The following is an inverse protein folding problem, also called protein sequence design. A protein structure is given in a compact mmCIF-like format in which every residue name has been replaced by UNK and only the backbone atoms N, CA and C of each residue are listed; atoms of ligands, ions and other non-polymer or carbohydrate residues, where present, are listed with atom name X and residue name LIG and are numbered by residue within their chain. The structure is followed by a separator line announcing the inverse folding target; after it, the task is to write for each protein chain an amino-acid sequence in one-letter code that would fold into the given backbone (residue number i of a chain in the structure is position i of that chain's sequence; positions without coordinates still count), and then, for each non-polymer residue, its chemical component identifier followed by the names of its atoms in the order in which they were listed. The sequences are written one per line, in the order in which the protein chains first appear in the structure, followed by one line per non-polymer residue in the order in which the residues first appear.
data_IF_656469898392
#
_entry.id   IF_656469898392
#
_cell.length_a   1.000
_cell.length_b   1.000
_cell.length_c   1.000
_cell.angle_alpha   90.00
_cell.angle_beta   90.00
_cell.angle_gamma   90.00
#
_symmetry.space_group_name_H-M   'P 1'
#
loop_
_entity.id
_entity.type
_entity.pdbx_description
1 polymer ?
#
# COMPACT_ATOMS: atom_id res chain seq x y z
N UNK A 1 -9.33 -1.73 -3.12
CA UNK A 1 -7.92 -2.40 -4.49
C UNK A 1 -8.04 -1.76 -5.66
N UNK A 2 -6.73 -1.49 -6.33
CA UNK A 2 -6.78 -1.29 -7.21
C UNK A 2 -6.40 -2.23 -8.90
N UNK A 3 -7.22 -2.56 -9.61
CA UNK A 3 -6.49 -3.44 -10.29
C UNK A 3 -6.52 -2.52 -12.29
N UNK A 4 -5.88 -3.25 -12.81
CA UNK A 4 -5.50 -2.85 -14.34
C UNK A 4 -5.81 -3.87 -15.09
N UNK A 5 -6.89 -3.07 -16.50
CA UNK A 5 -6.95 -3.61 -17.33
C UNK A 5 -6.07 -4.57 -17.91
N UNK A 6 -6.28 -6.18 -18.75
CA UNK A 6 -4.88 -6.61 -19.03
C UNK A 6 -4.87 -6.17 -20.91
N UNK A 7 -5.56 -5.84 -21.11
CA UNK A 7 -5.36 -4.04 -22.49
C UNK A 7 -5.20 -2.72 -22.26
N UNK A 8 -4.88 -3.14 -21.03
CA UNK A 8 -4.41 -1.29 -20.42
C UNK A 8 -3.06 -1.39 -21.35
N UNK A 9 -2.70 -0.40 -22.02
CA UNK A 9 -1.63 -0.07 -22.76
C UNK A 9 -0.86 -0.45 -24.29
N UNK A 10 0.54 -1.04 -24.83
CA UNK A 10 0.78 -0.76 -25.96
C UNK A 10 -0.04 -2.71 -26.01
N UNK A 11 -0.76 -2.72 -27.02
CA UNK A 11 -1.29 -4.33 -26.97
C UNK A 11 -2.32 -4.54 -27.86
N UNK A 12 -2.95 -5.46 -28.66
CA UNK A 12 -3.93 -5.39 -29.35
C UNK A 12 -5.27 -5.40 -28.63
N UNK A 13 -5.60 -4.35 -28.66
CA UNK A 13 -6.60 -4.53 -27.30
C UNK A 13 -6.55 -2.75 -26.28
N UNK A 14 -7.82 -2.13 -26.89
CA UNK A 14 -8.02 -0.79 -26.39
C UNK A 14 -8.87 -1.18 -24.96
N UNK A 15 -8.62 -1.06 -23.62
CA UNK A 15 -9.09 -1.19 -22.83
C UNK A 15 -10.75 -0.42 -23.05
N UNK A 16 -11.23 -1.13 -22.56
CA UNK A 16 -12.64 -0.56 -22.51
C UNK A 16 -12.60 0.88 -21.48
N UNK A 17 -13.74 1.80 -22.08
CA UNK A 17 -13.91 3.20 -20.82
C UNK A 17 -14.47 2.97 -19.96
N UNK A 18 -15.04 1.57 -19.30
CA UNK A 18 -15.94 1.08 -18.05
C UNK A 18 -16.03 -0.20 -18.36
N UNK A 19 -15.63 -0.62 -16.61
CA UNK A 19 -15.86 -2.48 -16.57
C UNK A 19 -17.37 -2.64 -15.54
N UNK A 20 -17.69 -3.49 -15.94
CA UNK A 20 -18.93 -4.09 -15.05
C UNK A 20 -18.44 -5.01 -13.58
N UNK A 21 -18.28 -4.09 -12.37
CA UNK A 21 -17.60 -4.81 -11.17
C UNK A 21 -19.18 -4.89 -10.50
N UNK A 22 -19.45 -6.35 -10.08
CA UNK A 22 -20.59 -7.01 -9.66
C UNK A 22 -21.83 -6.07 -9.96
N UNK A 23 -22.00 -5.68 -10.91
CA UNK A 23 -23.26 -4.95 -11.44
C UNK A 23 -23.45 -2.95 -11.47
N UNK A 24 -22.29 -3.07 -11.16
CA UNK A 24 -21.68 -1.65 -10.97
C UNK A 24 -20.79 -1.52 -11.89
N UNK A 25 -20.75 -0.15 -12.73
CA UNK A 25 -20.11 0.50 -13.90
C UNK A 25 -18.90 1.25 -13.20
N UNK A 26 -17.87 0.46 -13.52
CA UNK A 26 -16.86 1.48 -13.13
C UNK A 26 -15.73 2.20 -13.97
N UNK A 27 -15.45 3.06 -13.76
CA UNK A 27 -15.12 3.83 -15.22
C UNK A 27 -13.54 3.29 -15.13
N UNK A 28 -12.93 3.22 -16.14
CA UNK A 28 -11.61 2.71 -16.04
C UNK A 28 -10.54 4.20 -16.41
N UNK A 29 -9.80 4.23 -16.13
CA UNK A 29 -8.79 5.64 -16.27
C UNK A 29 -7.56 5.72 -16.91
N UNK A 30 -7.12 6.78 -17.53
CA UNK A 30 -6.18 6.95 -18.75
C UNK A 30 -5.14 5.66 -18.41
N UNK A 31 -4.74 4.97 -17.91
CA UNK A 31 -3.68 4.16 -17.49
C UNK A 31 -4.31 2.88 -17.82
N UNK A 32 -5.56 2.69 -17.80
CA UNK A 32 -6.39 1.49 -18.24
C UNK A 32 -6.81 0.83 -16.77
N UNK A 33 -6.70 1.61 -15.85
CA UNK A 33 -6.40 0.91 -14.27
C UNK A 33 -7.76 1.23 -13.80
N UNK A 34 -8.62 0.86 -13.22
CA UNK A 34 -9.68 1.44 -12.13
C UNK A 34 -10.26 0.36 -10.80
N UNK A 35 -10.52 1.15 -9.72
CA UNK A 35 -11.09 0.79 -8.72
C UNK A 35 -11.96 -0.45 -8.61
N UNK A 36 -11.90 -1.44 -7.65
CA UNK A 36 -12.49 -2.41 -7.21
C UNK A 36 -12.88 -2.48 -5.24
N UNK A 37 -14.11 -2.98 -4.78
CA UNK A 37 -14.10 -3.26 -3.71
C UNK A 37 -13.49 -4.80 -3.09
N UNK A 38 -12.47 -3.86 -1.88
CA UNK A 38 -11.53 -5.21 -1.68
C UNK A 38 -12.48 -6.30 -0.92
N UNK A 39 -13.41 -6.73 -0.81
CA UNK A 39 -14.53 -7.66 -0.92
C UNK A 39 -14.69 -8.68 -2.28
N UNK A 40 -14.49 -7.48 -3.40
CA UNK A 40 -15.42 -8.12 -4.92
C UNK A 40 -13.72 -9.39 -5.43
N UNK A 41 -13.11 -9.99 -4.41
CA UNK A 41 -12.47 -10.91 -5.12
C UNK A 41 -13.05 -11.97 -5.65
N UNK A 42 -14.19 -12.27 -6.06
CA UNK A 42 -15.24 -13.47 -6.15
C UNK A 42 -15.31 -13.03 -7.57
N UNK A 43 -15.37 -11.25 -7.97
CA UNK A 43 -15.51 -11.03 -9.42
C UNK A 43 -14.45 -10.88 -10.35
N UNK A 44 -13.30 -10.21 -9.18
CA UNK A 44 -11.46 -10.61 -10.02
C UNK A 44 -11.29 -11.55 -10.30
N UNK A 45 -11.38 -12.78 -9.24
CA UNK A 45 -10.77 -14.12 -10.52
C UNK A 45 -12.09 -14.63 -11.75
N UNK A 46 -13.04 -14.23 -11.53
CA UNK A 46 -13.69 -14.35 -13.15
C UNK A 46 -13.26 -13.18 -14.03
N UNK A 47 -12.66 -12.18 -13.82
CA UNK A 47 -12.39 -11.10 -14.25
C UNK A 47 -11.20 -11.84 -15.26
N UNK A 48 -9.92 -12.15 -14.43
CA UNK A 48 -9.06 -12.38 -14.68
C UNK A 48 -9.16 -13.64 -15.51
N UNK A 49 -9.50 -14.90 -15.14
CA UNK A 49 -10.18 -16.00 -15.58
C UNK A 49 -10.53 -15.72 -17.20
N UNK A 50 -11.57 -14.83 -17.40
CA UNK A 50 -12.07 -14.70 -19.03
C UNK A 50 -11.21 -13.76 -19.78
N UNK A 51 -10.11 -12.80 -18.93
CA UNK A 51 -9.46 -12.51 -20.32
C UNK A 51 -7.56 -13.58 -20.14
N UNK A 52 -7.79 -14.70 -19.30
CA UNK A 52 -6.86 -15.42 -19.04
C UNK A 52 -5.22 -15.76 -18.83
N UNK A 53 -5.58 -14.40 -17.69
CA UNK A 53 -4.40 -14.02 -16.94
C UNK A 53 -4.55 -14.28 -15.13
N UNK A 54 -3.87 -14.67 -14.27
CA UNK A 54 -4.06 -14.47 -12.98
C UNK A 54 -4.60 -13.73 -12.54
N UNK A 55 -5.13 -13.51 -11.29
CA UNK A 55 -6.16 -12.26 -10.48
C UNK A 55 -5.08 -11.86 -10.01
N UNK A 56 -3.66 -11.51 -9.66
CA UNK A 56 -2.49 -10.93 -8.89
C UNK A 56 -2.07 -10.35 -10.24
N UNK A 57 -1.91 -10.98 -11.13
CA UNK A 57 -1.15 -10.24 -12.11
C UNK A 57 -1.98 -8.95 -12.96
N UNK A 58 -3.07 -8.82 -12.32
CA UNK A 58 -3.82 -7.61 -12.18
C UNK A 58 -4.09 -6.71 -11.45
N UNK A 59 -3.56 -7.47 -10.09
CA UNK A 59 -3.48 -6.09 -9.37
C UNK A 59 -2.68 -5.37 -9.13
N UNK A 60 -2.92 -3.98 -8.95
CA UNK A 60 -2.28 -2.99 -8.62
C UNK A 60 -2.05 -2.97 -7.40
N UNK A 61 -1.16 -3.62 -6.79
CA UNK A 61 -0.84 -3.03 -5.52
C UNK A 61 -0.76 -1.88 -5.14
N UNK A 62 -1.37 -0.91 -4.80
CA UNK A 62 -0.66 0.56 -4.16
C UNK A 62 0.76 -0.13 -3.52
N UNK A 63 1.80 -0.09 -3.43
CA UNK A 63 2.56 -0.87 -2.31
C UNK A 63 2.99 0.38 -1.90
N UNK A 64 1.73 0.30 -0.73
CA UNK A 64 1.35 0.78 0.51
C UNK A 64 1.26 -0.35 1.35
N UNK A 65 1.66 -0.40 2.53
CA UNK A 65 1.78 -1.65 3.08
C UNK A 65 -0.48 -1.46 3.84
N UNK A 66 -0.21 -2.90 3.98
CA UNK A 66 -2.03 -3.14 4.09
C UNK A 66 -1.99 -1.89 5.73
N UNK A 67 -3.10 -1.07 5.88
CA UNK A 67 -3.26 -0.59 7.26
C UNK A 67 -3.49 -1.84 8.16
N UNK A 68 -2.68 -2.18 8.78
CA UNK A 68 -2.49 -3.24 9.81
C UNK A 68 -1.58 -2.67 10.96
N UNK A 69 -1.80 -1.83 11.52
CA UNK A 69 -1.18 -1.22 12.69
C UNK A 69 -1.69 -0.23 12.63
N UNK A 70 -2.95 0.57 13.80
CA UNK A 70 -3.33 1.56 14.28
C UNK A 70 -3.34 3.13 13.65
N UNK A 71 -4.54 3.81 13.95
CA UNK A 71 -4.15 5.51 13.38
C UNK A 71 -3.44 6.31 14.31
N UNK A 72 -2.29 5.64 14.99
CA UNK A 72 -1.38 6.00 16.67
C UNK A 72 0.20 5.88 15.77
N UNK A 73 0.68 5.26 14.80
CA UNK A 73 2.08 5.41 14.59
C UNK A 73 2.10 6.24 13.54
N UNK A 74 3.08 7.42 14.37
CA UNK A 74 3.74 8.84 13.47
C UNK A 74 4.09 8.28 11.89
N UNK A 75 3.54 9.02 10.94
CA UNK A 75 4.84 8.74 9.41
C UNK A 75 5.67 9.67 10.13
N UNK A 76 6.60 9.30 9.80
CA UNK A 76 8.31 9.33 10.03
C UNK A 76 8.29 10.77 9.12
N UNK A 77 7.70 10.28 7.52
CA UNK A 77 7.97 10.87 6.55
C UNK A 77 7.21 12.77 6.84
N UNK A 78 6.04 12.85 7.53
CA UNK A 78 6.00 13.45 7.93
C UNK A 78 7.01 14.94 8.16
N UNK A 79 7.87 14.29 9.75
CA UNK A 79 8.31 14.69 10.25
C UNK A 79 9.95 14.89 9.77
N UNK A 80 10.65 15.75 10.30
CA UNK A 80 12.45 16.10 10.21
C UNK A 80 12.54 15.29 10.97
N UNK A 81 14.27 14.72 11.02
CA UNK A 81 14.71 12.85 12.29
C UNK A 81 14.41 13.95 13.56
N UNK A 82 14.62 15.60 13.69
CA UNK A 82 14.92 15.98 15.11
C UNK A 82 13.67 15.93 15.63
N UNK A 83 12.54 16.40 14.99
CA UNK A 83 11.18 15.94 15.72
C UNK A 83 10.77 14.54 15.72
N UNK A 84 11.73 13.70 14.50
CA UNK A 84 11.07 12.02 14.79
C UNK A 84 11.30 11.80 16.29
N UNK A 85 12.29 11.49 16.78
CA UNK A 85 13.18 11.52 17.90
C UNK A 85 12.41 11.77 18.84
N UNK A 86 11.71 12.92 19.19
CA UNK A 86 11.48 13.45 20.26
C UNK A 86 9.97 12.82 20.38
N UNK A 87 9.26 12.35 19.53
CA UNK A 87 7.91 11.74 18.93
C UNK A 87 8.09 10.64 19.34
N UNK A 88 9.28 9.69 19.17
CA UNK A 88 9.53 8.15 19.00
C UNK A 88 9.71 8.32 20.61
N UNK A 89 10.50 8.93 21.28
CA UNK A 89 10.45 8.83 22.72
C UNK A 89 9.39 8.92 23.67
N UNK A 90 8.10 8.96 23.12
CA UNK A 90 6.94 8.72 23.71
C UNK A 90 6.36 7.78 23.42
N UNK A 91 6.75 6.68 22.40
CA UNK A 91 6.34 5.72 22.19
C UNK A 91 7.10 4.19 22.78
N UNK A 92 6.60 3.67 23.41
CA UNK A 92 7.19 2.60 24.52
C UNK A 92 6.23 1.30 24.08
N UNK A 93 5.59 1.30 22.67
CA UNK A 93 5.53 -0.15 22.17
C UNK A 93 6.06 -0.35 21.03
N UNK A 94 7.04 -1.86 20.98
CA UNK A 94 7.70 -1.69 20.16
C UNK A 94 7.24 -2.58 18.62
N UNK A 95 6.01 -2.98 18.57
CA UNK A 95 4.75 -3.11 17.11
C UNK A 95 4.51 -1.88 16.69
N UNK A 96 4.15 -0.78 17.56
CA UNK A 96 4.47 0.56 16.94
C UNK A 96 5.76 1.45 16.23
N UNK A 97 6.41 0.97 16.96
CA UNK A 97 7.87 1.16 16.81
C UNK A 97 8.27 0.47 15.55
N UNK A 98 7.94 -0.65 14.97
CA UNK A 98 8.16 -1.40 13.94
C UNK A 98 7.55 -0.99 12.53
N UNK A 99 6.22 -0.34 12.96
CA UNK A 99 5.73 -0.08 12.23
C UNK A 99 6.13 1.48 11.27
N UNK A 100 6.70 2.21 12.79
CA UNK A 100 7.35 3.31 11.87
C UNK A 100 8.18 3.13 11.22
N UNK A 101 8.97 1.86 11.35
CA UNK A 101 10.30 1.85 10.26
C UNK A 101 9.98 1.46 9.25
N UNK A 102 9.28 0.28 9.39
CA UNK A 102 8.73 -0.12 7.72
C UNK A 102 8.36 1.56 6.88
N UNK A 103 7.32 2.13 7.89
CA UNK A 103 6.98 3.29 6.58
C UNK A 103 8.34 4.47 6.67
N UNK A 104 9.14 4.49 7.32
CA UNK A 104 10.32 5.10 6.58
C UNK A 104 11.47 4.81 5.48
N UNK A 105 11.68 2.98 5.82
CA UNK A 105 11.92 2.50 4.34
C UNK A 105 11.11 2.19 3.08
N UNK A 106 9.56 2.68 3.17
CA UNK A 106 9.35 2.21 2.23
C UNK A 106 9.26 4.10 1.97
N UNK A 107 8.81 4.83 2.85
CA UNK A 107 8.96 6.55 1.80
C UNK A 107 10.27 7.00 1.72
N UNK A 108 10.51 7.30 3.03
CA UNK A 108 12.43 8.40 2.20
C UNK A 108 13.25 7.77 2.52
N UNK A 109 13.01 6.54 3.22
CA UNK A 109 14.54 6.01 4.04
C UNK A 109 15.60 6.50 3.84
N UNK A 110 15.60 7.90 4.81
CA UNK A 110 16.10 8.23 5.43
C UNK A 110 17.64 7.10 6.31
N UNK A 111 18.46 6.85 5.63
CA UNK A 111 19.44 6.50 6.94
C UNK A 111 19.66 6.86 8.27
N UNK A 112 19.30 8.24 8.24
CA UNK A 112 19.71 8.50 9.94
C UNK A 112 18.02 9.05 10.78
N UNK A 113 17.14 8.34 9.65
CA UNK A 113 15.76 8.18 10.68
C UNK A 113 15.36 6.91 10.89
N UNK A 114 15.53 5.61 10.12
CA UNK A 114 15.97 4.56 10.50
C UNK A 114 16.63 3.88 11.65
N UNK A 115 18.18 4.58 11.46
CA UNK A 115 18.88 4.45 12.48
C UNK A 115 18.24 4.84 14.37
N UNK A 116 17.30 5.93 14.01
CA UNK A 116 16.91 6.57 14.78
C UNK A 116 15.74 5.46 15.46
N UNK A 117 14.69 5.13 14.98
CA UNK A 117 13.80 4.08 14.97
C UNK A 117 14.09 2.98 15.85
N UNK A 118 15.18 2.01 14.71
CA UNK A 118 16.22 0.77 15.61
C UNK A 118 16.49 1.33 16.55
N UNK A 119 17.27 2.62 16.69
CA UNK A 119 17.68 2.29 18.28
C UNK A 119 16.49 2.49 19.74
N UNK A 120 15.64 3.19 19.04
CA UNK A 120 14.22 3.44 20.00
C UNK A 120 13.61 1.93 20.54
N UNK A 121 13.84 1.16 19.11
CA UNK A 121 13.14 -0.21 19.38
C UNK A 121 14.22 -1.04 20.13
N UNK A 122 15.26 -1.05 19.93
CA UNK A 122 16.16 -1.56 20.88
C UNK A 122 16.18 -1.63 22.08
N UNK A 123 16.44 -0.06 22.55
CA UNK A 123 16.14 0.73 24.19
C UNK A 123 15.06 -0.17 24.61
N UNK A 124 13.19 0.12 23.90
CA UNK A 124 12.38 -0.22 24.57
C UNK A 124 12.12 -1.57 24.25
N UNK A 125 12.82 -2.87 24.07
CA UNK A 125 13.35 -4.26 23.75
C UNK A 125 14.00 -4.69 25.02
N UNK A 126 14.90 -3.34 25.80
CA UNK A 126 16.15 -3.91 26.72
C UNK A 126 15.42 -3.65 28.29
N UNK A 127 14.46 -2.79 28.19
CA UNK A 127 14.08 -2.44 29.73
C UNK A 127 12.97 -3.78 30.19
#
# INVERSE_FOLDING_TARGET
MRVEHPNAGEGDGVAPAQVDVDGDNTPVGEEGTFEIPDDATGWLRRFAERHGVDPDDVVREEDGPPDAGGADAPDPSDHPVADLRDILNDIDDVDVLETVLERERDGKDRETGVEAIESRINAVQED
#
